data_IF_044185717755
#
_entry.id   IF_044185717755
#
_cell.length_a   1.000
_cell.length_b   1.000
_cell.length_c   1.000
_cell.angle_alpha   90.00
_cell.angle_beta   90.00
_cell.angle_gamma   90.00
#
_symmetry.space_group_name_H-M   'P 1'
#
loop_
_entity.id
_entity.type
_entity.pdbx_description
1 polymer ?
#
# COMPACT_ATOMS: atom_id res chain seq x y z
N UNK A 1 -11.96 -6.73 -0.59
CA UNK A 1 -13.35 -7.70 -0.21
C UNK A 1 -12.74 -8.46 0.92
N UNK A 2 -12.07 -10.01 -0.47
CA UNK A 2 -11.77 -10.77 0.08
C UNK A 2 -10.58 -11.02 1.19
N UNK A 3 -9.87 -9.81 1.28
CA UNK A 3 -8.65 -10.00 2.63
C UNK A 3 -9.01 -9.49 3.43
N UNK A 4 -10.16 -8.37 3.35
CA UNK A 4 -11.25 -7.91 4.73
C UNK A 4 -11.99 -9.04 5.59
N UNK A 5 -12.65 -9.62 4.45
CA UNK A 5 -13.19 -10.82 5.24
C UNK A 5 -12.21 -12.09 5.96
N UNK A 6 -11.08 -12.51 4.66
CA UNK A 6 -10.07 -13.19 5.89
C UNK A 6 -9.68 -12.34 7.37
N UNK A 7 -9.32 -10.87 6.91
CA UNK A 7 -9.00 -10.53 8.58
C UNK A 7 -9.99 -10.76 9.07
N UNK A 8 -11.07 -10.22 8.65
CA UNK A 8 -12.25 -10.47 9.83
C UNK A 8 -12.20 -11.72 10.55
N UNK A 9 -12.11 -12.92 10.00
CA UNK A 9 -12.22 -14.14 10.47
C UNK A 9 -10.92 -14.42 11.33
N UNK A 10 -9.76 -14.36 10.54
CA UNK A 10 -8.71 -14.07 11.52
C UNK A 10 -8.73 -13.52 12.86
N UNK A 11 -8.89 -12.25 12.99
CA UNK A 11 -9.14 -11.52 14.55
C UNK A 11 -10.47 -12.07 15.28
N UNK A 12 -11.36 -12.74 14.75
CA UNK A 12 -12.41 -12.98 14.97
C UNK A 12 -12.13 -14.38 16.11
N UNK A 13 -11.17 -15.24 15.73
CA UNK A 13 -10.67 -16.26 16.06
C UNK A 13 -8.93 -15.63 17.30
N UNK A 14 -9.35 -14.94 17.07
CA UNK A 14 -8.23 -13.90 18.18
C UNK A 14 -6.75 -14.17 17.84
N UNK A 15 -6.38 -14.37 16.15
CA UNK A 15 -5.00 -14.22 15.48
C UNK A 15 -4.61 -12.77 15.44
N UNK A 16 -3.36 -12.50 15.32
CA UNK A 16 -2.62 -11.51 15.24
C UNK A 16 -1.52 -11.63 14.24
N UNK A 17 -1.02 -10.61 13.58
CA UNK A 17 0.41 -10.32 13.12
C UNK A 17 1.57 -10.45 13.94
N UNK A 18 2.38 -11.04 12.98
CA UNK A 18 3.59 -11.34 14.15
C UNK A 18 4.13 -9.77 14.27
N UNK A 19 5.25 -9.66 15.32
CA UNK A 19 5.50 -8.45 15.87
C UNK A 19 6.94 -8.10 14.87
N UNK A 20 7.71 -8.69 13.79
CA UNK A 20 8.88 -9.03 13.09
C UNK A 20 7.42 -8.44 11.72
N UNK A 21 6.78 -8.39 11.10
CA UNK A 21 5.75 -7.84 10.68
C UNK A 21 5.31 -7.04 9.90
N UNK A 22 6.16 -5.93 9.09
CA UNK A 22 5.59 -4.97 8.64
C UNK A 22 3.95 -4.55 7.93
N UNK A 23 3.29 -4.39 7.99
CA UNK A 23 1.85 -4.65 6.91
C UNK A 23 1.45 -3.16 6.95
N UNK A 24 0.78 -2.76 5.76
CA UNK A 24 0.47 -1.68 5.34
C UNK A 24 -1.15 -1.89 4.26
N UNK A 25 -1.62 -0.95 4.08
CA UNK A 25 -2.77 -1.06 3.40
C UNK A 25 -3.00 0.43 2.10
N UNK A 26 -2.37 0.18 0.82
CA UNK A 26 -2.37 1.01 -0.06
C UNK A 26 -3.12 0.62 -1.25
N UNK A 27 -4.55 0.74 -1.19
CA UNK A 27 -5.47 0.54 -2.67
C UNK A 27 -5.52 1.36 -3.38
N UNK A 28 -5.56 0.52 -4.61
CA UNK A 28 -5.64 1.23 -5.68
C UNK A 28 -6.57 2.30 -6.30
N UNK A 29 -7.67 2.57 -5.49
CA UNK A 29 -8.71 3.64 -5.28
C UNK A 29 -9.20 4.37 -3.68
N UNK A 30 -9.79 4.96 -3.74
CA UNK A 30 -10.40 5.56 -2.35
C UNK A 30 -12.04 4.93 -2.46
N UNK A 31 -12.15 4.28 -3.58
CA UNK A 31 -13.52 3.61 -3.57
C UNK A 31 -13.56 2.57 -3.07
N UNK A 32 -12.03 2.01 -2.72
CA UNK A 32 -11.61 1.09 -2.20
C UNK A 32 -12.07 1.09 -0.15
N UNK A 33 -11.48 2.43 0.03
CA UNK A 33 -11.72 2.85 1.50
C UNK A 33 -13.03 2.81 1.83
N UNK A 34 -14.19 3.49 0.90
CA UNK A 34 -15.77 3.14 0.92
C UNK A 34 -16.30 2.43 1.22
N UNK A 35 -15.95 0.78 0.02
CA UNK A 35 -16.94 -0.31 0.32
C UNK A 35 -15.94 -1.08 1.44
N UNK A 36 -14.73 -1.50 1.73
CA UNK A 36 -14.72 -1.62 2.90
C UNK A 36 -14.65 -1.25 4.63
N UNK A 37 -14.90 0.25 4.68
CA UNK A 37 -16.01 0.92 5.71
C UNK A 37 -17.28 0.80 5.65
N UNK A 38 -18.02 0.38 4.48
CA UNK A 38 -19.40 -0.07 4.32
C UNK A 38 -19.42 -1.45 4.71
N UNK A 39 -18.58 -2.57 3.84
CA UNK A 39 -18.65 -3.88 4.70
C UNK A 39 -18.28 -3.34 6.49
N UNK A 40 -17.62 -2.72 6.94
CA UNK A 40 -17.32 -2.97 8.19
C UNK A 40 -15.75 -3.72 8.29
N UNK A 41 -15.17 -3.82 6.95
CA UNK A 41 -13.85 -4.87 7.35
C UNK A 41 -12.83 -3.84 7.42
N UNK A 42 -12.50 -2.16 7.13
CA UNK A 42 -11.28 -1.91 7.46
C UNK A 42 -10.49 -1.77 9.22
N UNK A 43 -11.80 -1.78 9.52
CA UNK A 43 -11.64 -2.39 11.65
C UNK A 43 -11.35 -3.52 11.55
N UNK A 44 -11.24 -4.54 10.96
CA UNK A 44 -10.24 -5.49 11.17
C UNK A 44 -9.21 -6.10 10.34
N UNK A 45 -8.62 -4.84 9.11
CA UNK A 45 -7.60 -4.98 9.13
C UNK A 45 -6.59 -4.28 9.25
N UNK A 46 -7.16 -2.93 9.61
CA UNK A 46 -6.48 -1.98 11.10
C UNK A 46 -5.50 -3.23 12.65
N UNK A 47 -6.87 -3.98 12.55
CA UNK A 47 -6.65 -4.78 13.94
C UNK A 47 -5.14 -5.70 13.63
N UNK A 48 -5.26 -5.69 12.26
CA UNK A 48 -3.46 -6.91 11.91
C UNK A 48 -2.70 -5.59 11.63
N UNK A 49 -2.79 -4.45 11.46
CA UNK A 49 -2.13 -3.08 11.39
C UNK A 49 -1.56 -3.30 9.58
N UNK A 50 -3.04 -3.49 9.10
CA UNK A 50 -3.25 -3.10 7.55
C UNK A 50 -3.66 -1.64 7.52
N UNK A 51 -3.17 -0.50 8.30
CA UNK A 51 -3.77 0.65 8.14
C UNK A 51 -3.33 1.25 6.31
N UNK A 52 -4.04 2.24 6.28
CA UNK A 52 -4.30 2.72 5.03
C UNK A 52 -2.85 3.81 5.23
N UNK A 53 -2.31 3.96 4.38
CA UNK A 53 -0.54 4.84 3.68
C UNK A 53 -0.86 5.60 2.57
N UNK A 54 -2.27 5.12 1.92
CA UNK A 54 -2.07 5.92 0.71
C UNK A 54 -2.55 5.41 -0.13
N UNK A 55 -2.57 5.77 -1.48
CA UNK A 55 -3.41 5.03 -2.77
C UNK A 55 -2.25 5.00 -4.00
N UNK A 56 -2.99 3.76 -4.73
CA UNK A 56 -2.16 3.76 -5.80
C UNK A 56 -0.69 2.82 -5.64
N UNK A 57 0.14 3.28 -6.32
CA UNK A 57 1.80 2.68 -5.97
C UNK A 57 2.26 2.56 -5.26
N UNK A 58 1.97 3.32 -4.11
CA UNK A 58 2.90 3.39 -2.89
C UNK A 58 4.06 2.44 -2.32
N UNK A 59 3.30 0.84 -1.92
CA UNK A 59 3.67 -0.15 -1.00
C UNK A 59 5.20 -0.12 -2.08
N UNK A 60 4.91 -0.47 -3.87
CA UNK A 60 5.52 -0.83 -4.91
C UNK A 60 6.78 -0.26 -4.75
N UNK A 61 6.62 0.70 -4.26
CA UNK A 61 8.10 2.41 -4.43
C UNK A 61 8.40 2.53 -2.79
N UNK A 62 8.35 2.18 -2.10
CA UNK A 62 8.66 2.28 -0.96
C UNK A 62 8.28 3.15 0.24
N UNK A 63 6.82 3.84 -0.52
CA UNK A 63 6.36 4.91 0.09
C UNK A 63 5.54 4.37 1.26
N UNK A 64 5.17 2.98 1.47
CA UNK A 64 4.62 2.96 3.13
C UNK A 64 5.43 2.64 4.33
N UNK A 65 6.54 3.61 3.92
CA UNK A 65 7.40 3.83 5.10
C UNK A 65 8.81 3.03 5.47
N UNK A 66 9.83 3.22 6.16
CA UNK A 66 11.02 2.01 6.84
C UNK A 66 10.63 0.87 7.50
N UNK A 67 11.32 0.05 7.34
CA UNK A 67 10.91 -1.23 8.40
C UNK A 67 11.79 -0.53 9.50
N UNK A 68 11.07 -0.57 10.88
CA UNK A 68 11.44 -0.31 12.22
C UNK A 68 12.75 -0.98 12.46
N UNK A 69 14.04 0.20 13.28
CA UNK A 69 15.06 0.15 13.40
C UNK A 69 15.90 -0.84 14.08
N UNK A 70 14.81 -1.46 14.86
CA UNK A 70 15.10 -3.14 15.87
C UNK A 70 15.11 -4.25 14.43
N UNK A 71 14.43 -4.09 13.36
CA UNK A 71 14.52 -5.04 12.58
C UNK A 71 15.14 -4.83 11.34
N UNK A 72 15.46 -3.89 11.24
CA UNK A 72 16.44 -3.76 10.55
C UNK A 72 17.96 -3.94 11.16
N UNK A 73 18.47 -3.69 12.08
CA UNK A 73 19.21 -4.41 12.89
C UNK A 73 19.61 -5.98 12.69
N UNK A 74 18.37 -6.44 13.26
CA UNK A 74 18.58 -7.93 13.36
C UNK A 74 18.55 -8.40 11.97
N UNK A 75 18.21 -7.87 10.99
CA UNK A 75 18.42 -8.65 9.68
C UNK A 75 19.74 -8.58 9.31
N UNK A 76 20.85 -7.27 9.57
CA UNK A 76 21.99 -6.80 9.15
C UNK A 76 22.88 -7.78 9.93
N UNK A 77 22.47 -7.59 11.68
CA UNK A 77 23.36 -7.89 12.40
C UNK A 77 23.41 -9.84 12.54
N UNK A 78 22.05 -10.56 12.03
CA UNK A 78 21.85 -12.17 12.36
C UNK A 78 22.13 -12.59 10.49
N UNK A 79 22.19 -11.46 9.51
CA UNK A 79 22.16 -11.83 8.33
C UNK A 79 20.94 -12.43 7.80
N UNK A 80 19.85 -12.25 7.92
CA UNK A 80 18.29 -12.42 7.86
C UNK A 80 17.90 -12.45 6.66
N UNK A 81 17.24 -13.40 5.75
CA UNK A 81 16.63 -13.01 4.49
C UNK A 81 15.43 -12.43 4.77
N UNK A 82 15.27 -11.15 4.89
CA UNK A 82 13.59 -10.33 4.84
C UNK A 82 13.48 -10.44 3.51
N UNK A 83 12.12 -10.86 3.35
CA UNK A 83 11.02 -10.85 2.12
C UNK A 83 10.02 -9.46 2.13
N UNK A 84 9.55 -9.22 1.26
CA UNK A 84 8.16 -8.73 0.84
C UNK A 84 7.14 -9.34 0.14
N UNK A 85 5.59 -9.52 0.64
CA UNK A 85 4.64 -10.18 0.14
C UNK A 85 3.96 -9.55 0.22
N UNK A 86 3.57 -8.54 -1.35
CA UNK A 86 2.73 -7.68 -1.56
C UNK A 86 1.33 -8.14 -2.95
N UNK A 87 0.37 -7.09 -2.87
CA UNK A 87 -0.45 -7.53 -3.90
C UNK A 87 -0.15 -5.44 -4.76
N UNK A 88 0.27 -5.82 -5.75
CA UNK A 88 0.59 -4.77 -6.01
C UNK A 88 1.59 -5.05 -7.51
N UNK A 89 2.17 -3.61 -7.99
CA UNK A 89 2.94 -3.97 -9.38
C UNK A 89 3.84 -4.60 -9.46
N UNK A 90 4.73 -4.98 -10.57
CA UNK A 90 5.69 -5.97 -10.87
C UNK A 90 7.16 -5.00 -10.56
N UNK A 91 7.84 -3.96 -10.49
CA UNK A 91 8.33 -2.99 -10.54
C UNK A 91 8.86 -3.12 -9.15
N UNK A 92 9.11 -3.83 -8.25
CA UNK A 92 9.75 -4.10 -7.24
C UNK A 92 11.25 -4.24 -6.96
N UNK A 93 11.95 -4.18 -7.52
CA UNK A 93 13.76 -4.53 -7.42
C UNK A 93 14.03 -3.26 -6.58
N UNK A 94 14.99 -3.69 -5.69
CA UNK A 94 15.13 -2.52 -4.78
C UNK A 94 14.03 -1.29 -4.63
N UNK A 95 13.20 -1.59 -4.82
CA UNK A 95 11.90 -0.47 -4.36
C UNK A 95 11.67 -0.35 -3.10
N UNK A 96 11.17 -1.45 -2.86
CA UNK A 96 10.16 -1.51 -1.71
C UNK A 96 11.01 -1.32 -0.09
N UNK A 97 12.36 -2.06 -0.40
CA UNK A 97 13.18 -1.98 0.77
C UNK A 97 14.72 -1.78 0.63
N UNK A 98 15.62 -1.59 0.53
CA UNK A 98 16.80 -1.81 0.33
C UNK A 98 17.66 -3.48 2.01
N UNK A 99 16.50 -3.34 2.37
CA UNK A 99 17.06 -4.57 3.29
C UNK A 99 16.36 -5.17 3.35
N UNK A 100 15.51 -5.79 2.19
CA UNK A 100 15.11 -7.12 1.81
C UNK A 100 15.58 -7.57 0.66
N UNK A 101 15.64 -9.06 0.61
CA UNK A 101 16.47 -9.59 -0.35
C UNK A 101 15.11 -10.27 -1.20
N UNK A 102 13.72 -10.01 -1.49
CA UNK A 102 13.48 -11.41 -2.27
C UNK A 102 11.73 -10.62 -2.27
N UNK A 103 11.27 -10.74 -2.97
CA UNK A 103 9.86 -10.02 -3.32
C UNK A 103 9.13 -11.47 -3.79
N UNK A 104 7.62 -11.08 -3.30
CA UNK A 104 6.72 -11.91 -3.89
C UNK A 104 4.99 -10.98 -4.05
N UNK A 105 4.69 -11.85 -5.33
CA UNK A 105 3.62 -10.98 -5.77
C UNK A 105 2.66 -11.83 -5.37
N UNK A 106 1.41 -11.48 -4.16
CA UNK A 106 0.55 -12.98 -4.09
C UNK A 106 -1.33 -11.71 -4.46
N UNK A 107 -2.10 -12.41 -4.20
CA UNK A 107 -3.47 -12.06 -4.21
C UNK A 107 -3.33 -11.12 -2.34
N UNK A 108 -4.85 -10.24 -2.71
CA UNK A 108 -4.90 -9.31 -0.91
C UNK A 108 -4.96 -10.81 0.28
N UNK A 109 -5.88 -11.39 -0.35
CA UNK A 109 -6.23 -12.09 0.71
C UNK A 109 -4.63 -13.60 1.50
N UNK A 110 -3.98 -13.76 0.23
CA UNK A 110 -2.76 -14.15 0.67
C UNK A 110 -1.82 -13.28 0.90
N UNK A 111 -1.80 -11.77 1.07
CA UNK A 111 -1.00 -11.35 1.65
C UNK A 111 -1.41 -11.56 3.09
N UNK A 112 -2.80 -10.98 3.65
CA UNK A 112 -3.07 -11.44 4.84
C UNK A 112 -2.36 -12.57 5.52
N UNK A 113 -2.56 -13.59 4.75
CA UNK A 113 -2.29 -14.68 5.25
C UNK A 113 -0.67 -14.82 5.47
N UNK A 114 -0.09 -14.76 4.42
CA UNK A 114 1.55 -14.36 5.32
C UNK A 114 2.00 -13.67 6.34
N UNK A 115 1.03 -12.58 6.37
CA UNK A 115 1.23 -11.96 7.66
C UNK A 115 1.04 -12.38 8.74
N UNK A 116 -0.07 -12.89 8.92
CA UNK A 116 -0.29 -14.00 9.64
C UNK A 116 0.38 -15.17 10.30
N UNK A 117 1.02 -15.55 8.92
CA UNK A 117 1.94 -16.56 9.31
C UNK A 117 3.47 -16.32 9.89
N UNK A 118 4.01 -15.23 9.19
CA UNK A 118 5.27 -14.71 9.61
C UNK A 118 5.99 -14.58 9.30
N UNK A 119 6.82 -15.55 8.05
CA UNK A 119 7.89 -16.35 7.34
C UNK A 119 7.10 -17.09 6.13
N UNK A 120 8.29 -17.48 4.99
CA UNK A 120 7.85 -17.88 3.93
C UNK A 120 7.70 -19.06 3.67
N UNK A 121 8.17 -19.97 5.04
CA UNK A 121 8.97 -21.45 4.92
C UNK A 121 7.00 -21.93 5.39
N UNK A 122 6.31 -21.43 5.59
CA UNK A 122 5.03 -21.69 6.05
C UNK A 122 4.16 -21.95 5.41
N UNK A 123 3.70 -23.64 5.34
CA UNK A 123 2.92 -24.74 4.36
C UNK A 123 1.43 -23.96 4.19
N UNK A 124 0.67 -23.41 3.60
CA UNK A 124 -0.46 -22.66 3.49
C UNK A 124 -1.36 -23.75 4.18
N UNK A 125 -1.17 -24.88 3.35
CA UNK A 125 -2.03 -25.77 3.79
C UNK A 125 -1.95 -27.01 5.02
N UNK A 126 -0.99 -27.18 5.32
CA UNK A 126 -0.20 -27.95 6.48
C UNK A 126 -0.43 -26.98 7.87
N UNK A 127 0.11 -26.23 8.01
CA UNK A 127 0.64 -25.13 8.90
C UNK A 127 -0.25 -24.63 9.92
N UNK A 128 -0.11 -24.47 11.00
CA UNK A 128 -1.53 -23.71 11.79
C UNK A 128 -0.60 -22.57 12.58
N UNK A 129 -1.31 -21.20 11.94
CA UNK A 129 -1.22 -19.74 12.14
C UNK A 129 -1.64 -19.48 13.35
N UNK A 130 -1.64 -20.35 14.19
CA UNK A 130 -1.79 -20.60 15.85
C UNK A 130 -3.08 -21.09 16.61
N UNK A 131 -3.38 -20.89 17.96
CA UNK A 131 -4.59 -21.05 18.36
C UNK A 131 -6.10 -20.22 18.84
N UNK A 132 -6.82 -20.45 18.46
CA UNK A 132 -8.00 -19.74 18.85
C UNK A 132 -8.47 -19.58 20.10
N UNK A 133 -9.81 -19.01 20.77
CA UNK A 133 -9.83 -18.63 22.08
C UNK A 133 -10.20 -20.30 22.68
N UNK A 134 -10.52 -20.92 22.19
CA UNK A 134 -11.10 -22.06 22.82
C UNK A 134 -9.34 -23.44 22.68
N UNK A 135 -8.76 -22.61 22.34
CA UNK A 135 -6.72 -23.57 22.31
C UNK A 135 -7.11 -24.14 21.30
N UNK A 136 -7.99 -24.25 20.03
CA UNK A 136 -7.98 -24.98 18.59
C UNK A 136 -7.15 -24.47 17.76
N UNK A 137 -6.31 -25.25 17.02
CA UNK A 137 -5.51 -24.69 15.77
C UNK A 137 -6.01 -23.93 14.34
N UNK A 138 -5.69 -23.16 14.45
CA UNK A 138 -6.68 -22.71 13.01
C UNK A 138 -5.69 -22.38 11.68
N UNK A 139 -6.47 -22.88 10.83
CA UNK A 139 -6.06 -22.88 9.88
C UNK A 139 -5.74 -22.33 8.45
N UNK A 140 -5.50 -22.14 7.16
CA UNK A 140 -6.07 -21.12 5.92
C UNK A 140 -7.55 -21.90 5.98
N UNK A 141 -8.15 -22.75 5.67
CA UNK A 141 -9.20 -22.94 5.58
C UNK A 141 -10.66 -22.54 6.16
N UNK A 142 -10.00 -22.53 7.61
CA UNK A 142 -10.74 -22.08 8.86
C UNK A 142 -11.31 -20.47 8.68
N UNK A 143 -10.04 -20.14 8.09
CA UNK A 143 -10.16 -18.27 7.57
C UNK A 143 -10.50 -17.71 6.39
N UNK A 144 -10.41 -18.72 5.44
CA UNK A 144 -10.60 -18.46 3.89
C UNK A 144 -11.91 -18.21 3.39
N UNK A 145 -12.23 -16.85 2.90
CA UNK A 145 -13.91 -16.52 2.63
C UNK A 145 -14.38 -17.39 1.65
N UNK A 146 -15.69 -18.07 1.88
CA UNK A 146 -15.90 -18.38 0.31
C UNK A 146 -16.36 -17.36 -0.45
N UNK A 147 -16.70 -17.92 -1.69
CA UNK A 147 -17.33 -16.87 -2.67
C UNK A 147 -18.34 -16.51 -2.76
N UNK A 148 -19.23 -17.20 -1.64
CA UNK A 148 -20.54 -16.67 -1.51
C UNK A 148 -20.34 -15.95 -0.75
N UNK A 149 -19.85 -15.89 0.27
CA UNK A 149 -19.55 -14.62 1.22
C UNK A 149 -18.80 -13.11 0.57
N UNK A 150 -18.09 -13.33 -0.35
CA UNK A 150 -17.23 -12.47 -1.35
C UNK A 150 -18.27 -11.82 -1.91
N UNK A 151 -19.19 -12.69 -2.71
CA UNK A 151 -20.68 -12.23 -3.89
C UNK A 151 -21.59 -11.08 -2.71
N UNK A 152 -21.83 -11.70 -1.73
CA UNK A 152 -23.06 -11.51 -0.53
C UNK A 152 -22.32 -10.02 0.10
N UNK A 153 -21.02 -10.03 0.07
CA UNK A 153 -20.57 -8.73 0.78
C UNK A 153 -19.97 -7.66 -0.66
N UNK A 154 -19.89 -7.94 -1.31
CA UNK A 154 -19.92 -6.87 -3.06
C UNK A 154 -21.05 -6.49 -3.29
N UNK A 155 -21.95 -7.65 -3.29
CA UNK A 155 -23.70 -7.02 -3.42
C UNK A 155 -23.95 -5.62 -2.89
N UNK A 156 -23.68 -5.67 -1.68
CA UNK A 156 -24.24 -5.01 -0.31
C UNK A 156 -23.23 -3.89 -0.32
N UNK A 157 -22.20 -4.11 -0.43
CA UNK A 157 -21.55 -2.73 0.40
C UNK A 157 -20.30 -2.06 -1.40
N UNK A 158 -20.81 -2.50 -2.42
CA UNK A 158 -20.16 -2.10 -3.78
C UNK A 158 -21.56 -1.30 -4.63
N UNK A 159 -21.46 -0.08 -5.09
CA UNK A 159 -22.20 0.45 -5.92
C UNK A 159 -21.99 1.69 -6.62
N UNK A 160 -22.37 2.28 -7.76
CA UNK A 160 -22.15 3.09 -8.69
C UNK A 160 -21.83 4.38 -8.16
N UNK A 161 -22.76 4.62 -6.97
CA UNK A 161 -22.67 6.21 -6.51
C UNK A 161 -21.08 6.49 -6.00
N UNK A 162 -20.49 5.24 -5.17
CA UNK A 162 -18.97 5.67 -4.67
C UNK A 162 -18.44 5.82 -5.88
N UNK A 163 -18.34 5.97 -7.12
CA UNK A 163 -17.61 5.92 -7.85
C UNK A 163 -17.35 7.16 -8.54
N UNK A 164 -19.18 8.08 -8.58
CA UNK A 164 -19.08 9.43 -8.70
C UNK A 164 -18.75 10.02 -8.21
N UNK A 165 -19.16 9.97 -6.66
CA UNK A 165 -18.74 10.77 -5.46
C UNK A 165 -17.31 10.95 -5.76
N UNK A 166 -16.47 9.78 -5.74
CA UNK A 166 -14.96 9.95 -5.70
C UNK A 166 -14.62 10.72 -6.84
N UNK A 167 -15.30 10.12 -8.14
CA UNK A 167 -14.26 10.88 -9.53
C UNK A 167 -15.13 11.85 -10.68
N UNK A 168 -16.54 12.03 -9.84
CA UNK A 168 -17.24 13.21 -10.73
C UNK A 168 -16.39 14.83 -10.62
N UNK A 169 -15.62 14.83 -10.00
CA UNK A 169 -14.87 16.33 -9.37
C UNK A 169 -13.08 16.36 -9.27
N UNK A 170 -12.85 15.66 -9.74
CA UNK A 170 -11.21 14.47 -10.21
C UNK A 170 -10.24 16.64 -10.54
N UNK A 171 -10.81 17.29 -11.35
CA UNK A 171 -10.42 18.57 -11.94
C UNK A 171 -9.98 19.80 -10.77
N UNK A 172 -10.64 19.50 -9.73
CA UNK A 172 -11.16 20.62 -8.87
C UNK A 172 -9.49 20.65 -7.70
N UNK A 173 -9.22 19.62 -7.57
CA UNK A 173 -8.80 18.63 -6.37
C UNK A 173 -8.78 19.41 -4.68
N UNK A 174 -8.80 18.79 -3.97
CA UNK A 174 -9.36 18.95 -2.64
C UNK A 174 -8.90 20.34 -2.66
N UNK A 175 -9.85 20.88 -1.06
CA UNK A 175 -9.91 21.90 -0.51
C UNK A 175 -8.82 23.01 -0.26
N UNK A 176 -7.27 21.96 -0.04
CA UNK A 176 -5.93 23.12 0.30
C UNK A 176 -5.56 22.83 -0.91
N UNK A 177 -5.39 22.51 -2.22
CA UNK A 177 -5.22 22.56 -3.00
C UNK A 177 -6.06 23.64 -3.99
N UNK A 178 -7.12 23.71 -3.57
CA UNK A 178 -7.86 24.77 -4.35
C UNK A 178 -7.11 26.54 -3.48
N UNK A 179 -6.90 26.29 -2.44
CA UNK A 179 -6.31 27.57 -1.61
C UNK A 179 -4.90 27.74 -1.52
N UNK A 180 -4.11 27.13 -2.62
CA UNK A 180 -3.02 27.51 -3.05
C UNK A 180 -2.90 29.35 -3.77
N UNK A 181 -2.41 29.99 -3.28
CA UNK A 181 -2.49 31.57 -3.97
C UNK A 181 -1.35 31.11 -4.94
N UNK A 182 -1.42 31.26 -6.20
CA UNK A 182 -0.87 31.70 -7.22
C UNK A 182 -0.77 32.70 -8.37
N UNK A 183 0.20 33.13 -8.39
CA UNK A 183 0.16 34.36 -9.44
C UNK A 183 -0.18 34.24 -10.50
N UNK A 184 -1.11 34.94 -11.58
CA UNK A 184 -0.73 34.52 -13.07
C UNK A 184 0.35 34.92 -13.91
N UNK A 185 1.18 34.57 -14.39
CA UNK A 185 2.44 34.41 -15.12
C UNK A 185 2.23 33.05 -16.31
N UNK A 186 3.08 34.00 -17.40
CA UNK A 186 2.99 33.20 -18.54
C UNK A 186 4.92 32.36 -18.06
N UNK A 187 5.40 32.32 -17.60
CA UNK A 187 6.62 31.54 -16.74
C UNK A 187 6.37 31.33 -15.31
N UNK A 188 7.24 30.38 -14.60
CA UNK A 188 7.48 30.33 -13.49
C UNK A 188 8.39 31.73 -12.91
N UNK A 189 8.19 32.48 -11.42
CA UNK A 189 8.63 33.09 -10.84
C UNK A 189 9.59 32.24 -9.87
N UNK A 190 10.86 31.90 -10.18
CA UNK A 190 11.78 30.96 -9.40
C UNK A 190 12.02 31.75 -8.45
N UNK A 191 12.38 31.10 -7.06
CA UNK A 191 12.65 31.59 -5.26
C UNK A 191 13.72 31.50 -5.23
N UNK A 192 14.83 32.11 -5.70
CA UNK A 192 16.16 32.06 -5.48
C UNK A 192 16.92 31.45 -4.10
N UNK A 193 16.11 31.47 -3.18
CA UNK A 193 16.41 31.51 -1.92
C UNK A 193 15.37 30.03 -1.41
N UNK A 194 14.68 29.41 -2.07
CA UNK A 194 14.19 28.11 -2.12
C UNK A 194 14.99 26.60 -2.01
N UNK A 195 14.91 26.35 -0.81
CA UNK A 195 15.74 24.74 -0.93
C UNK A 195 15.35 23.70 -1.73
N UNK A 196 14.42 24.02 -2.42
CA UNK A 196 13.70 22.58 -3.01
C UNK A 196 13.52 22.84 -3.67
N UNK A 197 12.88 23.86 -4.79
CA UNK A 197 12.72 24.25 -6.24
C UNK A 197 13.26 25.31 -6.70
N UNK A 198 14.59 25.13 -7.48
CA UNK A 198 15.41 25.96 -8.12
C UNK A 198 15.34 26.02 -9.38
N UNK A 199 15.34 27.17 -10.25
CA UNK A 199 15.78 26.79 -11.90
C UNK A 199 17.04 26.31 -11.88
N UNK A 200 16.67 25.41 -12.95
CA UNK A 200 18.05 24.79 -12.81
C UNK A 200 18.81 25.32 -14.13
N UNK A 201 20.50 24.88 -13.53
CA UNK A 201 21.50 25.56 -14.33
C UNK A 201 21.79 25.06 -15.65
N UNK A 202 21.10 24.30 -16.15
CA UNK A 202 21.06 23.99 -17.03
C UNK A 202 21.05 25.19 -18.18
N UNK A 203 20.06 26.14 -18.01
CA UNK A 203 19.27 26.93 -18.87
C UNK A 203 19.78 28.43 -19.04
N UNK A 204 21.10 28.45 -17.69
CA UNK A 204 21.94 29.68 -17.75
C UNK A 204 22.82 30.26 -18.84
N UNK A 205 23.35 29.56 -19.49
CA UNK A 205 23.66 29.68 -20.40
C UNK A 205 22.90 29.49 -22.12
N UNK A 206 21.78 29.45 -21.81
CA UNK A 206 21.06 29.28 -22.91
C UNK A 206 20.24 30.83 -23.39
N UNK A 207 20.55 31.09 -25.24
CA UNK A 207 20.54 32.35 -25.73
C UNK A 207 18.79 32.67 -25.61
N UNK A 208 18.44 33.41 -25.50
CA UNK A 208 17.08 33.88 -25.62
C UNK A 208 16.21 33.31 -26.80
N UNK A 209 16.83 33.45 -27.90
CA UNK A 209 16.15 32.79 -29.14
C UNK A 209 17.15 31.80 -29.29
N UNK A 210 16.77 30.34 -30.31
CA UNK A 210 17.39 29.28 -30.92
C UNK A 210 18.16 30.02 -31.73
N UNK A 211 19.18 29.32 -31.26
CA UNK A 211 20.40 29.22 -33.01
C UNK A 211 20.34 28.88 -33.88
N UNK A 212 20.38 29.30 -35.22
CA UNK A 212 19.89 28.75 -36.66
C UNK A 212 21.03 27.30 -37.28
N UNK A 213 20.09 26.36 -37.28
CA UNK A 213 20.92 25.60 -37.57
C UNK A 213 22.44 25.38 -38.17
N UNK A 214 23.40 24.98 -37.35
CA UNK A 214 24.43 24.91 -38.89
C UNK A 214 24.45 23.75 -39.71
N UNK A 215 24.68 23.27 -40.93
CA UNK A 215 25.05 22.49 -42.07
C UNK A 215 26.26 21.63 -41.38
N UNK A 216 25.68 20.10 -40.79
CA UNK A 216 26.77 19.11 -40.63
C UNK A 216 27.59 19.19 -41.64
#
# INVERSE_FOLDING_TARGET
IGAGLLAKKAVELGLKTKPWVKTSLAPGSQVVTDYLEKAGLNTYLDKLGFNLVGYGCTTCIGNSGPLSENIVEAIQKENLYGVSVLSGNRNFEGRISPHIKANYLASPPLVVAYALAGHMSFDLYKDSFGKDQNGNDVYLKDIWPSNKEIEKTLKTSLNAEMFINRYSNVSQGPKQWQEIKTEKSSIYNWDESSTYVKNPPFFDALPDEPEAFKPI
#
